data_IF_220718917322
#
_entry.id   IF_220718917322
#
_cell.length_a   1.000
_cell.length_b   1.000
_cell.length_c   1.000
_cell.angle_alpha   90.00
_cell.angle_beta   90.00
_cell.angle_gamma   90.00
#
_symmetry.space_group_name_H-M   'P 1'
#
loop_
_entity.id
_entity.type
_entity.pdbx_description
1 polymer ?
#
# COMPACT_ATOMS: atom_id res chain seq x y z
N UNK A 1 11.87 -24.27 -15.20
CA UNK A 1 13.11 -24.38 -14.13
C UNK A 1 13.04 -22.98 -13.74
N UNK A 2 13.31 -21.58 -13.81
CA UNK A 2 13.18 -20.41 -13.64
C UNK A 2 11.42 -19.70 -12.94
N UNK A 3 11.03 -20.11 -13.82
CA UNK A 3 9.32 -20.05 -13.03
C UNK A 3 8.95 -20.75 -12.19
N UNK A 4 9.19 -21.85 -11.91
CA UNK A 4 9.14 -23.07 -10.70
C UNK A 4 9.88 -22.15 -9.41
N UNK A 5 11.24 -21.92 -10.01
CA UNK A 5 12.16 -21.24 -8.34
C UNK A 5 11.38 -19.69 -7.94
N UNK A 6 10.86 -19.04 -9.21
CA UNK A 6 10.56 -17.47 -8.74
C UNK A 6 8.80 -17.73 -8.13
N UNK A 7 8.30 -18.75 -8.70
CA UNK A 7 7.36 -19.26 -7.69
C UNK A 7 7.42 -19.88 -6.63
N UNK A 8 8.09 -20.73 -6.53
CA UNK A 8 8.33 -21.19 -4.52
C UNK A 8 9.27 -19.76 -3.83
N UNK A 9 10.05 -19.30 -4.33
CA UNK A 9 10.45 -18.15 -3.92
C UNK A 9 9.57 -16.77 -3.53
N UNK A 10 8.62 -16.34 -4.65
CA UNK A 10 7.61 -15.47 -4.20
C UNK A 10 6.34 -16.19 -3.30
N UNK A 11 6.16 -17.37 -3.01
CA UNK A 11 5.52 -17.91 -2.48
C UNK A 11 5.61 -18.29 -0.96
N UNK A 12 7.07 -17.93 -1.18
CA UNK A 12 7.73 -18.10 0.73
C UNK A 12 7.84 -16.61 1.06
N UNK A 13 8.20 -15.42 0.51
CA UNK A 13 8.34 -14.47 1.02
C UNK A 13 7.09 -13.63 0.93
N UNK A 14 5.43 -14.46 0.47
CA UNK A 14 4.53 -13.49 1.31
C UNK A 14 4.07 -14.56 2.29
N UNK A 15 4.60 -15.53 2.53
CA UNK A 15 4.01 -16.43 3.74
C UNK A 15 4.98 -15.66 4.97
N UNK A 16 6.52 -15.00 4.97
CA UNK A 16 7.11 -14.48 5.55
C UNK A 16 6.52 -13.11 5.68
N UNK A 17 6.45 -12.09 4.77
CA UNK A 17 5.04 -11.18 5.21
C UNK A 17 4.07 -11.41 6.07
N UNK A 18 3.24 -12.35 5.42
CA UNK A 18 1.91 -12.70 6.34
C UNK A 18 2.15 -12.79 7.79
N UNK A 19 3.05 -13.68 8.10
CA UNK A 19 3.98 -13.59 9.58
C UNK A 19 4.54 -12.90 10.48
N UNK A 20 5.18 -11.84 9.64
CA UNK A 20 5.84 -10.83 10.93
C UNK A 20 5.66 -9.52 10.16
N UNK A 21 4.60 -9.45 8.92
CA UNK A 21 4.32 -7.86 8.32
C UNK A 21 2.68 -7.77 8.45
N UNK A 22 1.84 -8.77 9.17
CA UNK A 22 0.48 -8.48 9.61
C UNK A 22 0.32 -9.20 10.87
N UNK A 23 0.65 -8.09 11.54
CA UNK A 23 0.81 -7.83 13.39
C UNK A 23 -0.28 -8.11 14.06
N UNK A 24 -1.77 -7.73 13.59
CA UNK A 24 -3.07 -7.58 14.50
C UNK A 24 -3.52 -9.04 13.40
N UNK A 25 -3.18 -9.69 12.52
CA UNK A 25 -4.04 -10.62 12.03
C UNK A 25 -5.21 -10.16 10.62
N UNK A 26 -4.93 -8.83 10.61
CA UNK A 26 -6.65 -8.46 10.11
C UNK A 26 -6.16 -8.75 8.45
N UNK A 27 -5.23 -8.88 7.90
CA UNK A 27 -4.73 -9.36 6.43
C UNK A 27 -4.46 -7.68 5.70
N UNK A 28 -4.26 -6.94 6.27
CA UNK A 28 -3.56 -5.58 6.31
C UNK A 28 -2.10 -5.65 6.82
N UNK A 29 -1.09 -4.90 6.53
CA UNK A 29 0.48 -5.00 6.23
C UNK A 29 1.22 -3.59 7.04
N UNK A 30 1.84 -3.89 8.05
CA UNK A 30 2.14 -2.61 8.62
C UNK A 30 4.09 -2.93 8.73
N UNK A 31 4.07 -1.75 8.03
CA UNK A 31 6.10 -1.77 8.17
C UNK A 31 6.83 -2.05 9.39
N UNK A 32 7.95 -2.56 10.08
CA UNK A 32 8.83 -2.90 10.93
C UNK A 32 9.15 -1.34 11.89
N UNK A 33 9.46 -1.51 12.85
CA UNK A 33 9.89 -0.59 13.68
C UNK A 33 11.18 0.94 12.85
N UNK A 34 11.63 0.46 11.90
CA UNK A 34 12.40 1.48 11.18
C UNK A 34 11.92 1.24 9.43
N UNK A 35 10.30 1.67 9.27
CA UNK A 35 9.97 1.31 7.86
C UNK A 35 10.29 1.79 6.76
N UNK A 36 11.46 3.68 7.32
CA UNK A 36 12.13 4.07 6.34
C UNK A 36 13.56 3.35 5.74
N UNK A 37 13.48 2.31 6.23
CA UNK A 37 14.77 1.42 5.96
C UNK A 37 14.39 0.30 5.37
N UNK A 38 13.10 -0.07 5.30
CA UNK A 38 12.60 -1.59 5.01
C UNK A 38 11.84 -0.52 3.91
N UNK A 39 11.38 -0.05 3.30
CA UNK A 39 10.98 0.13 2.34
C UNK A 39 11.79 1.36 1.35
N UNK A 40 12.75 2.11 1.81
CA UNK A 40 13.91 2.89 1.08
C UNK A 40 12.90 3.80 0.63
N UNK A 41 11.80 4.38 1.25
CA UNK A 41 11.43 5.56 1.48
C UNK A 41 12.53 7.09 1.99
N UNK A 42 12.38 8.15 0.88
CA UNK A 42 13.06 9.34 1.39
C UNK A 42 13.34 9.53 3.51
N UNK A 43 14.60 9.97 3.26
CA UNK A 43 14.43 9.84 4.89
C UNK A 43 13.41 10.70 6.13
N UNK A 44 12.96 11.82 5.01
CA UNK A 44 11.29 12.39 5.54
C UNK A 44 10.12 12.02 5.04
N UNK A 45 9.59 10.80 5.75
CA UNK A 45 8.42 10.64 5.28
C UNK A 45 7.09 11.51 6.60
N UNK A 46 6.04 12.14 5.77
CA UNK A 46 5.63 13.20 6.16
C UNK A 46 4.27 12.03 7.22
N UNK A 47 3.81 11.03 6.52
CA UNK A 47 2.96 10.14 7.74
C UNK A 47 3.70 9.45 8.63
N UNK A 48 4.82 8.83 8.10
CA UNK A 48 5.82 8.24 9.41
C UNK A 48 6.26 9.07 10.53
N UNK A 49 6.42 10.31 10.28
CA UNK A 49 6.79 11.03 11.35
C UNK A 49 6.03 12.07 11.47
N UNK A 50 4.84 11.89 11.31
CA UNK A 50 3.46 12.86 11.90
C UNK A 50 3.68 14.01 12.74
N UNK A 51 4.41 12.69 14.13
CA UNK A 51 4.64 13.93 15.08
C UNK A 51 5.80 14.44 15.53
N UNK A 52 6.90 14.74 14.24
CA UNK A 52 7.90 15.28 14.09
C UNK A 52 7.75 16.67 14.10
N UNK A 53 9.13 17.44 14.76
CA UNK A 53 8.99 18.67 15.28
C UNK A 53 9.74 19.20 13.71
N UNK A 54 9.84 18.29 13.35
CA UNK A 54 11.28 18.92 12.01
C UNK A 54 12.48 19.56 12.17
N UNK A 55 13.30 18.87 13.61
CA UNK A 55 14.35 18.76 14.25
C UNK A 55 15.48 17.51 14.30
N UNK A 56 14.70 16.23 14.05
CA UNK A 56 14.70 15.05 13.81
C UNK A 56 14.23 14.44 13.27
N UNK A 57 14.15 12.99 13.49
CA UNK A 57 13.67 11.90 12.25
C UNK A 57 12.17 11.86 13.17
N UNK A 58 12.10 12.01 14.64
CA UNK A 58 11.15 11.74 15.39
C UNK A 58 10.91 10.65 15.87
N UNK A 59 9.45 10.13 16.15
CA UNK A 59 9.13 9.05 16.19
C UNK A 59 8.33 8.91 15.51
N UNK A 60 9.02 7.30 14.38
CA UNK A 60 8.41 6.49 13.06
C UNK A 60 7.38 5.70 14.06
N UNK A 61 6.12 6.23 13.12
CA UNK A 61 4.92 5.05 13.23
C UNK A 61 4.60 4.33 12.41
N UNK A 62 5.69 3.80 11.51
CA UNK A 62 5.14 2.55 10.62
C UNK A 62 4.80 1.90 10.79
N UNK A 63 5.10 0.87 11.99
CA UNK A 63 4.44 -0.10 12.57
C UNK A 63 3.15 -0.04 13.57
N UNK A 64 2.90 1.19 13.13
CA UNK A 64 1.37 1.57 13.94
C UNK A 64 0.58 1.88 13.09
N UNK A 65 0.78 2.06 11.33
CA UNK A 65 0.04 1.65 10.29
C UNK A 65 -0.34 0.61 9.74
N UNK A 66 -1.64 0.42 9.18
CA UNK A 66 -1.70 0.09 7.96
C UNK A 66 -0.95 0.44 6.40
N UNK A 67 -0.32 -0.29 6.04
CA UNK A 67 0.58 0.57 5.09
C UNK A 67 -0.12 0.08 4.02
N UNK A 68 -0.25 1.58 3.49
CA UNK A 68 -1.62 1.30 2.02
C UNK A 68 -0.17 0.65 0.72
N UNK A 69 1.35 0.94 1.12
CA UNK A 69 1.91 0.87 -0.06
C UNK A 69 2.36 -0.79 -0.12
N UNK A 70 2.80 -1.54 1.35
CA UNK A 70 2.73 -2.74 1.65
C UNK A 70 1.97 -3.44 1.13
N UNK A 71 1.04 -3.34 1.77
CA UNK A 71 -0.57 -4.44 0.82
C UNK A 71 -0.69 -4.07 0.02
N UNK A 72 -0.67 -3.51 -0.86
CA UNK A 72 -0.92 -2.94 -2.51
C UNK A 72 0.26 -3.99 -3.46
N UNK A 73 1.90 -3.82 -3.06
CA UNK A 73 3.14 -4.84 -3.16
C UNK A 73 2.09 -6.30 -2.83
N UNK A 74 1.97 -6.31 -1.62
CA UNK A 74 1.58 -7.73 -1.85
C UNK A 74 0.36 -8.36 -2.51
N UNK A 75 -0.43 -7.66 -2.55
CA UNK A 75 -1.87 -7.71 -3.27
C UNK A 75 -1.19 -7.96 -5.06
N UNK A 76 -0.24 -7.19 -5.35
CA UNK A 76 0.39 -7.48 -6.46
C UNK A 76 0.89 -8.71 -6.99
N UNK A 77 1.83 -9.11 -5.59
CA UNK A 77 2.69 -10.53 -5.96
C UNK A 77 1.86 -11.50 -6.20
N UNK A 78 0.68 -11.67 -5.01
CA UNK A 78 -0.36 -12.46 -4.74
C UNK A 78 -0.70 -12.49 -6.06
N UNK A 79 -1.13 -11.72 -6.79
CA UNK A 79 -1.82 -12.06 -7.95
C UNK A 79 -0.62 -12.25 -9.38
N UNK A 80 -0.02 -12.43 -9.23
CA UNK A 80 1.61 -12.97 -9.93
C UNK A 80 1.59 -13.92 -9.46
N UNK A 81 2.18 -14.37 -8.19
CA UNK A 81 1.82 -15.76 -7.75
C UNK A 81 0.59 -16.78 -8.62
N UNK A 82 -0.84 -16.12 -8.29
CA UNK A 82 -1.88 -16.85 -9.54
C UNK A 82 -1.64 -17.15 -10.41
N UNK A 83 -0.61 -16.00 -11.14
CA UNK A 83 -0.74 -16.41 -12.72
C UNK A 83 0.65 -17.43 -13.04
N UNK A 84 1.37 -17.03 -11.65
CA UNK A 84 2.50 -18.38 -12.11
C UNK A 84 2.28 -19.62 -11.51
N UNK A 85 0.86 -19.84 -11.08
CA UNK A 85 0.19 -20.68 -10.86
C UNK A 85 -0.64 -21.50 -11.87
N UNK A 86 -0.98 -20.64 -12.56
CA UNK A 86 -1.79 -21.04 -13.64
C UNK A 86 -1.15 -21.77 -15.22
N UNK A 87 0.14 -20.64 -15.04
CA UNK A 87 1.24 -21.73 -16.33
C UNK A 87 1.64 -23.08 -16.03
N UNK A 88 1.88 -22.91 -13.99
CA UNK A 88 2.21 -24.44 -14.01
C UNK A 88 1.27 -25.28 -13.90
N UNK A 89 -0.01 -24.72 -13.87
CA UNK A 89 -0.68 -25.96 -13.81
C UNK A 89 -1.09 -26.57 -12.24
N UNK A 90 -0.91 -25.83 -11.40
CA UNK A 90 -1.05 -25.50 -9.86
C UNK A 90 -2.41 -25.19 -9.46
N UNK A 91 -3.41 -26.17 -9.75
CA UNK A 91 -4.34 -25.73 -9.44
C UNK A 91 -5.07 -25.33 -7.96
N UNK A 92 -3.61 -25.97 -7.01
CA UNK A 92 -4.28 -25.24 -5.59
C UNK A 92 -3.46 -23.82 -4.99
N UNK A 93 -2.62 -23.62 -5.83
CA UNK A 93 -1.59 -22.28 -6.24
C UNK A 93 -3.00 -21.65 -6.61
N UNK A 94 -3.54 -21.71 -7.29
CA UNK A 94 -4.57 -20.89 -8.42
C UNK A 94 -5.49 -20.40 -7.32
N UNK A 95 -6.02 -21.70 -6.68
CA UNK A 95 -7.12 -21.69 -5.55
C UNK A 95 -6.69 -20.33 -4.92
N UNK A 96 -5.73 -20.94 -3.91
CA UNK A 96 -5.16 -20.25 -2.47
C UNK A 96 -4.51 -18.44 -3.16
N UNK A 97 -3.90 -18.24 -4.25
CA UNK A 97 -3.37 -16.51 -4.83
C UNK A 97 -4.97 -16.07 -4.64
N UNK A 98 -5.91 -16.50 -5.92
CA UNK A 98 -7.20 -15.84 -6.00
C UNK A 98 -7.83 -15.55 -4.96
N UNK A 99 -7.77 -16.72 -3.87
CA UNK A 99 -8.95 -15.85 -2.46
C UNK A 99 -8.08 -14.67 -1.90
N UNK A 100 -6.69 -15.41 -1.73
CA UNK A 100 -6.08 -13.98 -1.01
C UNK A 100 -5.97 -12.66 -1.73
N UNK A 101 -6.16 -12.72 -3.00
CA UNK A 101 -5.78 -11.70 -4.03
C UNK A 101 -7.08 -11.09 -3.84
N UNK A 102 -8.46 -11.25 -3.74
CA UNK A 102 -9.87 -11.35 -3.59
C UNK A 102 -9.70 -10.46 -2.22
N UNK A 103 -9.73 -11.45 -1.67
CA UNK A 103 -9.31 -10.47 0.12
C UNK A 103 -8.55 -9.40 0.24
N UNK A 104 -7.35 -9.38 -0.13
CA UNK A 104 -6.46 -8.13 -0.22
C UNK A 104 -7.60 -7.10 -0.90
N UNK A 105 -7.89 -7.22 -1.98
CA UNK A 105 -8.65 -6.22 -2.88
C UNK A 105 -9.90 -5.64 -1.89
N UNK A 106 -10.49 -6.50 -1.48
CA UNK A 106 -11.40 -6.20 -0.35
C UNK A 106 -11.19 -5.07 0.35
N UNK A 107 -10.25 -5.70 1.79
CA UNK A 107 -9.60 -5.04 2.30
C UNK A 107 -9.02 -3.39 1.82
N UNK A 108 -8.16 -3.31 1.22
CA UNK A 108 -7.83 -1.90 0.41
C UNK A 108 -9.09 -1.12 -0.28
N UNK A 109 -9.65 -1.58 -0.58
CA UNK A 109 -11.04 -0.83 -1.37
C UNK A 109 -12.34 -0.58 0.25
N UNK A 110 -12.18 -1.29 1.19
CA UNK A 110 -12.87 -1.09 2.30
C UNK A 110 -12.15 0.02 3.40
N UNK A 111 -11.21 -0.13 3.64
CA UNK A 111 -10.25 0.78 4.94
C UNK A 111 -9.47 1.86 4.49
N UNK A 112 -8.83 1.74 3.18
CA UNK A 112 -7.43 2.74 2.79
C UNK A 112 -8.29 3.92 1.59
N UNK A 113 -9.14 3.36 1.03
CA UNK A 113 -10.10 4.29 -0.06
C UNK A 113 -11.11 5.29 0.78
N UNK A 114 -10.37 6.66 0.58
CA UNK A 114 -11.91 7.66 1.22
C UNK A 114 -12.60 8.23 -0.08
N UNK A 115 -14.16 8.04 0.14
CA UNK A 115 -14.49 8.46 -0.48
C UNK A 115 -15.04 10.23 -0.49
N UNK A 116 -14.53 10.68 0.02
CA UNK A 116 -14.80 12.44 0.62
C UNK A 116 -13.94 12.51 -0.79
N UNK A 117 -12.38 12.32 -0.43
CA UNK A 117 -11.66 12.83 -1.21
C UNK A 117 -10.83 12.01 -2.47
N UNK A 118 -11.85 11.12 -3.17
CA UNK A 118 -11.76 10.06 -3.86
C UNK A 118 -9.94 9.78 -4.01
N UNK A 119 -9.78 8.93 -2.97
CA UNK A 119 -8.13 8.90 -2.96
C UNK A 119 -8.10 8.00 -2.22
N UNK A 120 -6.41 7.13 -1.96
CA UNK A 120 -6.00 6.40 -1.10
C UNK A 120 -5.22 6.72 -0.05
N UNK A 121 -4.88 6.33 1.09
CA UNK A 121 -4.56 6.32 2.17
C UNK A 121 -3.73 5.50 2.88
N UNK A 122 -3.17 5.43 3.64
CA UNK A 122 -2.96 4.67 5.27
C UNK A 122 -3.65 4.84 6.03
N UNK A 123 -4.23 3.59 6.90
CA UNK A 123 -5.07 3.68 8.30
C UNK A 123 -4.39 3.56 8.92
N UNK A 124 -5.27 3.20 10.30
CA UNK A 124 -4.44 2.87 11.21
C UNK A 124 -4.82 1.47 11.72
N UNK A 125 -3.38 0.78 11.94
CA UNK A 125 -4.14 -0.92 12.70
C UNK A 125 -4.61 -0.69 13.86
N UNK A 126 -4.85 0.36 14.46
CA UNK A 126 -5.62 -0.05 15.74
C UNK A 126 -7.49 0.40 15.34
N UNK A 127 -7.71 1.06 14.87
CA UNK A 127 -9.00 1.80 14.62
C UNK A 127 -9.41 1.39 13.17
N UNK A 128 -8.67 1.42 12.45
CA UNK A 128 -9.08 1.08 10.55
C UNK A 128 -9.85 2.18 10.31
N UNK A 129 -9.26 3.84 10.91
CA UNK A 129 -9.45 5.03 10.31
C UNK A 129 -8.37 5.87 9.63
N UNK A 130 -8.30 6.67 9.47
CA UNK A 130 -7.79 7.86 8.82
C UNK A 130 -7.37 8.75 9.49
N UNK A 131 -7.19 8.62 10.67
CA UNK A 131 -6.80 9.59 12.38
C UNK A 131 -6.11 8.24 13.11
N UNK A 132 -4.86 8.88 13.35
CA UNK A 132 -3.83 8.61 14.54
C UNK A 132 -3.70 9.65 15.80
N UNK A 133 -3.98 9.29 16.61
CA UNK A 133 -3.51 10.23 17.76
C UNK A 133 -4.46 11.59 18.00
N UNK A 134 -5.52 11.53 17.25
CA UNK A 134 -6.09 13.05 16.75
C UNK A 134 -5.45 13.60 15.71
N UNK A 135 -4.53 13.17 15.19
CA UNK A 135 -4.15 13.52 14.05
C UNK A 135 -4.45 12.55 12.64
N UNK A 136 -4.43 13.60 11.54
CA UNK A 136 -4.75 12.99 10.16
C UNK A 136 -3.96 12.23 10.00
N UNK A 137 -4.25 11.34 8.94
CA UNK A 137 -3.01 10.61 8.55
C UNK A 137 -3.49 10.66 6.84
N UNK A 138 -4.45 11.48 6.45
CA UNK A 138 -4.86 11.86 5.41
C UNK A 138 -3.41 13.00 4.43
N UNK A 139 -2.71 12.38 3.89
CA UNK A 139 -1.65 12.61 2.87
C UNK A 139 -1.26 12.13 1.33
N UNK A 140 -1.89 12.59 0.07
CA UNK A 140 -1.99 12.59 -0.71
C UNK A 140 -0.58 11.93 -1.37
N UNK A 141 0.32 11.05 -1.35
CA UNK A 141 1.08 10.54 -1.51
C UNK A 141 1.31 9.96 -2.53
N UNK A 142 2.21 10.10 -3.96
CA UNK A 142 2.14 8.79 -4.92
C UNK A 142 1.88 7.30 -4.31
N UNK A 143 1.99 6.80 -3.44
CA UNK A 143 1.19 5.81 -3.00
C UNK A 143 -0.41 5.25 -3.02
N UNK A 144 -1.08 6.45 -3.27
CA UNK A 144 -2.85 6.61 -3.24
C UNK A 144 -2.82 5.85 -4.72
N UNK A 145 -1.94 5.35 -5.64
CA UNK A 145 -1.95 5.21 -7.12
C UNK A 145 -1.50 3.90 -7.35
N UNK A 146 -1.32 3.15 -6.34
CA UNK A 146 -0.65 2.11 -6.08
C UNK A 146 -1.64 1.04 -6.48
N UNK A 147 -2.92 1.07 -5.76
CA UNK A 147 -4.06 0.32 -5.90
C UNK A 147 -4.74 -0.05 -7.51
N UNK A 148 -4.10 1.32 -8.29
CA UNK A 148 -4.33 0.78 -9.68
C UNK A 148 -3.63 -0.02 -10.43
N UNK A 149 -2.45 0.15 -9.72
CA UNK A 149 -0.85 -0.64 -10.92
C UNK A 149 -0.88 -2.38 -9.63
N UNK A 150 -1.71 -2.26 -8.51
CA UNK A 150 -2.01 -3.38 -8.26
C UNK A 150 -3.26 -4.56 -8.70
N UNK A 151 -4.45 -3.49 -10.08
CA UNK A 151 -5.10 -4.14 -10.37
C UNK A 151 -6.67 -3.83 -8.90
N UNK A 152 -6.07 -2.82 -7.57
CA UNK A 152 -7.02 -3.14 -6.46
C UNK A 152 -8.20 -2.57 -6.89
N UNK A 153 -8.13 -0.80 -7.49
CA UNK A 153 -9.07 -0.06 -7.90
C UNK A 153 -10.01 -0.58 -8.97
N UNK A 154 -10.95 -0.33 -8.50
CA UNK A 154 -12.15 -0.21 -9.56
C UNK A 154 -12.05 0.77 -10.58
N UNK A 155 -12.77 0.44 -11.58
CA UNK A 155 -12.71 1.30 -12.80
C UNK A 155 -12.94 2.82 -12.75
N UNK A 156 -14.03 3.18 -11.82
CA UNK A 156 -14.36 3.81 -11.11
C UNK A 156 -13.26 4.77 -10.35
N UNK A 157 -13.02 4.19 -9.42
CA UNK A 157 -11.63 4.62 -8.54
C UNK A 157 -10.71 4.96 -9.30
N UNK A 158 -10.33 4.02 -10.61
CA UNK A 158 -8.82 4.39 -10.92
C UNK A 158 -9.30 5.55 -11.96
N UNK A 159 -10.60 6.12 -12.76
CA UNK A 159 -10.89 7.53 -13.10
C UNK A 159 -10.92 8.09 -12.33
N UNK A 160 -10.94 8.33 -11.13
CA UNK A 160 -11.11 9.36 -10.14
C UNK A 160 -9.54 9.74 -9.87
N UNK A 161 -8.55 8.30 -9.45
CA UNK A 161 -7.18 8.80 -9.12
C UNK A 161 -6.41 9.21 -10.56
N UNK A 162 -6.93 8.95 -12.03
CA UNK A 162 -6.85 9.32 -13.03
C UNK A 162 -6.74 11.30 -13.13
N UNK A 163 -7.92 11.58 -12.40
CA UNK A 163 -8.08 13.11 -12.24
C UNK A 163 -7.17 13.50 -11.00
N UNK A 164 -6.72 13.21 -10.04
CA UNK A 164 -6.24 13.71 -9.24
C UNK A 164 -4.60 13.93 -9.82
N UNK A 165 -4.28 12.50 -10.55
CA UNK A 165 -3.16 12.37 -11.02
C UNK A 165 -2.50 13.90 -12.17
N UNK A 166 -3.71 14.05 -12.95
CA UNK A 166 -3.37 14.80 -14.24
C UNK A 166 -4.08 16.51 -13.92
N UNK A 167 -4.13 16.64 -12.21
CA UNK A 167 -4.23 18.26 -11.76
C UNK A 167 -3.03 18.42 -11.88
N UNK A 168 -2.80 19.78 -12.45
CA UNK A 168 -1.73 20.25 -12.27
C UNK A 168 -1.38 21.46 -11.12
N UNK A 169 -2.25 21.16 -10.31
CA UNK A 169 -2.03 21.98 -8.93
C UNK A 169 -1.77 20.73 -7.79
N UNK A 170 -1.98 19.53 -8.27
CA UNK A 170 -1.54 18.48 -7.19
C UNK A 170 -0.07 18.11 -7.86
N UNK A 171 -0.51 16.37 -8.68
CA UNK A 171 0.62 15.64 -9.34
C UNK A 171 1.14 15.82 -10.68
N UNK A 172 -0.06 16.74 -11.13
CA UNK A 172 0.61 17.14 -12.70
C UNK A 172 1.46 17.97 -12.94
N UNK A 173 2.59 18.11 -12.40
CA UNK A 173 3.99 19.40 -12.32
C UNK A 173 5.02 19.14 -13.50
N UNK A 174 5.23 20.17 -13.80
CA UNK A 174 6.15 20.27 -14.95
C UNK A 174 7.69 19.09 -14.99
N UNK A 175 7.99 19.25 -13.73
CA UNK A 175 9.28 17.85 -13.73
C UNK A 175 8.86 16.27 -13.41
N UNK A 176 7.29 16.23 -13.82
CA UNK A 176 6.38 14.65 -13.59
C UNK A 176 5.92 14.63 -12.35
N UNK A 177 5.60 13.64 -12.16
CA UNK A 177 4.45 13.38 -10.70
C UNK A 177 5.09 13.10 -9.86
N UNK A 178 5.14 14.52 -8.58
CA UNK A 178 5.84 13.84 -7.22
C UNK A 178 5.56 12.77 -6.31
N UNK A 179 6.00 12.76 -5.32
CA UNK A 179 6.11 11.15 -4.61
C UNK A 179 4.66 12.24 -3.15
N UNK A 180 4.56 13.75 -3.33
CA UNK A 180 3.28 13.70 -2.23
C UNK A 180 2.91 15.49 -3.15
N UNK A 181 2.04 15.04 -3.54
CA UNK A 181 0.90 16.65 -4.35
C UNK A 181 1.27 17.98 -3.56
N UNK A 182 1.65 18.17 -4.67
CA UNK A 182 2.35 19.92 -4.63
C UNK A 182 1.41 21.04 -3.92
N UNK A 183 0.07 21.08 -3.62
CA UNK A 183 -1.03 21.72 -2.71
C UNK A 183 -1.03 20.83 -1.64
N UNK A 184 -0.42 19.51 -0.87
CA UNK A 184 -0.13 19.23 0.31
C UNK A 184 0.39 20.28 1.20
N UNK A 185 -0.05 21.04 2.21
CA UNK A 185 0.52 22.00 3.73
C UNK A 185 1.71 22.08 4.01
N UNK A 186 2.72 20.16 3.99
CA UNK A 186 3.46 20.59 4.48
C UNK A 186 4.88 20.05 3.49
#
# INVERSE_FOLDING_TARGET
EFLKDAYAAGAKYIRYLEKERDKDQDGKYEWGPYGIIENVRDGWNVVFQLFSEGKDEGRDISRELDALDLTTQVANEVYYLRQMAEELGDEKGIAEWSEKYDRLTELINQFMWDEADQFYYHNSMYTDSFTFEGRSLKRKEIIGFLPMWARAASEEQAKALVEHLTNEESFWRKYGVPTLAANDPH
#
